data_IF_777357005478
#
_entry.id   IF_777357005478
#
_cell.length_a   1.000
_cell.length_b   1.000
_cell.length_c   1.000
_cell.angle_alpha   90.00
_cell.angle_beta   90.00
_cell.angle_gamma   90.00
#
_symmetry.space_group_name_H-M   'P 1'
#
loop_
_entity.id
_entity.type
_entity.pdbx_description
1 polymer ?
#
# COMPACT_ATOMS: atom_id res chain seq x y z
N UNK A 1 -1.32 -31.60 -5.66
CA UNK A 1 -2.77 -31.06 -4.59
C UNK A 1 -2.61 -30.21 -3.69
N UNK A 2 -2.01 -31.17 -2.39
CA UNK A 2 -2.13 -30.49 -1.04
C UNK A 2 -0.88 -29.22 -1.12
N UNK A 3 0.25 -29.01 -1.64
CA UNK A 3 0.68 -28.02 -1.22
C UNK A 3 0.01 -26.50 -1.89
N UNK A 4 -0.53 -26.74 -3.62
CA UNK A 4 -1.46 -25.80 -3.82
C UNK A 4 -2.40 -25.34 -3.14
N UNK A 5 -3.35 -26.31 -2.12
CA UNK A 5 -4.30 -25.55 -1.56
C UNK A 5 -3.79 -25.25 -0.16
N UNK A 6 -2.80 -25.72 0.31
CA UNK A 6 -2.12 -24.55 1.50
C UNK A 6 -1.92 -23.63 1.17
N UNK A 7 -0.91 -23.48 -0.23
CA UNK A 7 -0.51 -21.79 -0.81
C UNK A 7 -1.85 -21.20 -1.35
N UNK A 8 -3.18 -21.62 -1.92
CA UNK A 8 -4.14 -20.71 -2.03
C UNK A 8 -4.82 -20.58 -1.09
N UNK A 9 -4.81 -20.89 0.40
CA UNK A 9 -5.46 -20.43 1.32
C UNK A 9 -4.79 -19.49 2.39
N UNK A 10 -3.32 -20.19 2.55
CA UNK A 10 -2.23 -19.07 2.49
C UNK A 10 -2.09 -17.68 1.90
N UNK A 11 -2.30 -17.64 0.74
CA UNK A 11 -2.17 -15.94 -0.13
C UNK A 11 -3.96 -15.82 -0.12
N UNK A 12 -5.20 -16.26 -0.10
CA UNK A 12 -5.99 -15.75 0.41
C UNK A 12 -6.04 -15.08 1.67
N UNK A 13 -5.54 -15.64 3.13
CA UNK A 13 -5.18 -15.19 4.44
C UNK A 13 -5.07 -13.59 4.51
N UNK A 14 -3.82 -13.86 3.83
CA UNK A 14 -3.00 -12.61 3.34
C UNK A 14 -4.19 -11.04 3.04
N UNK A 15 -4.78 -11.62 2.06
CA UNK A 15 -5.49 -10.50 1.27
C UNK A 15 -6.07 -9.96 2.56
N UNK A 16 -7.27 -10.66 3.21
CA UNK A 16 -7.89 -10.67 4.13
C UNK A 16 -7.67 -9.48 5.08
N UNK A 17 -6.14 -9.94 5.82
CA UNK A 17 -6.05 -9.44 6.70
C UNK A 17 -5.32 -7.70 6.28
N UNK A 18 -4.91 -7.95 5.43
CA UNK A 18 -4.59 -6.50 4.63
C UNK A 18 -5.47 -5.63 4.71
N UNK A 19 -6.69 -6.04 3.92
CA UNK A 19 -7.83 -5.34 3.86
C UNK A 19 -8.76 -4.77 4.90
N UNK A 20 -8.43 -5.93 6.29
CA UNK A 20 -9.89 -5.36 7.69
C UNK A 20 -8.38 -4.41 7.80
N UNK A 21 -6.99 -4.12 7.82
CA UNK A 21 -6.42 -3.19 8.26
C UNK A 21 -6.59 -1.91 7.83
N UNK A 22 -6.81 -2.12 6.24
CA UNK A 22 -7.33 -0.93 5.56
C UNK A 22 -7.91 -0.10 5.94
N UNK A 23 -9.37 -0.95 6.03
CA UNK A 23 -10.36 -0.10 6.09
C UNK A 23 -10.52 0.33 7.94
N UNK A 24 -9.81 -0.22 8.84
CA UNK A 24 -10.05 0.37 10.16
C UNK A 24 -9.28 1.58 9.60
N UNK A 25 -8.26 1.25 9.22
CA UNK A 25 -7.38 3.25 9.27
C UNK A 25 -8.43 3.90 8.47
N UNK A 26 -8.90 3.55 7.33
CA UNK A 26 -9.98 4.67 6.75
C UNK A 26 -11.04 5.07 7.49
N UNK A 27 -11.32 4.22 8.36
CA UNK A 27 -12.77 4.09 9.06
C UNK A 27 -12.30 5.31 10.18
N UNK A 28 -10.94 5.18 10.93
CA UNK A 28 -10.67 5.16 12.07
C UNK A 28 -9.83 6.95 12.10
N UNK A 29 -9.70 7.47 10.73
CA UNK A 29 -8.35 8.57 10.67
C UNK A 29 -9.49 9.85 9.92
N UNK A 30 -9.18 10.81 9.97
CA UNK A 30 -9.45 11.82 8.95
C UNK A 30 -9.41 11.85 7.54
N UNK A 31 -9.85 12.50 6.79
CA UNK A 31 -9.57 12.30 4.85
C UNK A 31 -8.29 13.13 5.12
N UNK A 32 -7.62 13.62 5.76
CA UNK A 32 -6.47 14.85 6.19
C UNK A 32 -5.53 13.80 6.62
N UNK A 33 -5.78 12.92 7.34
CA UNK A 33 -4.61 11.88 7.70
C UNK A 33 -4.87 10.45 7.42
N UNK A 34 -5.40 10.32 6.86
CA UNK A 34 -5.76 8.79 6.32
C UNK A 34 -4.78 8.19 5.34
N UNK A 35 -3.67 9.14 4.34
CA UNK A 35 -2.65 8.90 3.48
C UNK A 35 -1.47 8.59 4.37
N UNK A 36 -1.01 9.17 5.79
CA UNK A 36 0.10 8.89 6.27
C UNK A 36 -0.19 7.73 7.34
N UNK A 37 -0.92 7.47 7.60
CA UNK A 37 -1.82 6.49 8.36
C UNK A 37 -1.80 4.94 7.52
N UNK A 38 -2.10 5.40 6.27
CA UNK A 38 -2.29 4.14 5.53
C UNK A 38 -0.87 3.62 5.29
N UNK A 39 0.02 4.89 4.36
CA UNK A 39 1.53 4.39 4.56
C UNK A 39 2.49 3.95 5.38
N UNK A 40 2.00 5.05 6.82
CA UNK A 40 2.84 4.63 7.48
C UNK A 40 2.75 2.73 8.38
N UNK A 41 1.41 2.36 8.33
CA UNK A 41 0.93 0.82 8.42
C UNK A 41 1.65 -0.19 7.20
N UNK A 42 0.99 0.39 6.16
CA UNK A 42 1.59 -0.45 4.38
C UNK A 42 3.53 -0.45 4.42
N UNK A 43 4.87 0.55 5.08
CA UNK A 43 5.56 0.55 5.25
C UNK A 43 6.20 -0.67 6.05
N UNK A 44 5.74 -0.48 7.12
CA UNK A 44 6.31 -2.23 7.93
C UNK A 44 6.52 -3.02 7.79
N UNK A 45 5.13 -3.58 6.71
CA UNK A 45 5.41 -5.05 5.61
C UNK A 45 6.67 -5.12 4.95
N UNK A 46 7.53 -4.01 4.61
CA UNK A 46 8.73 -3.90 3.77
C UNK A 46 10.42 -4.42 4.71
N UNK A 47 9.63 -3.94 6.11
CA UNK A 47 10.37 -4.38 7.18
C UNK A 47 10.54 -5.90 7.43
N UNK A 48 9.10 -6.49 7.55
CA UNK A 48 9.11 -7.80 8.15
C UNK A 48 10.18 -8.81 7.44
N UNK A 49 10.66 -9.09 6.96
CA UNK A 49 11.98 -9.80 5.99
C UNK A 49 12.79 -9.59 7.15
N UNK A 50 13.69 -8.25 7.47
CA UNK A 50 14.61 -7.88 8.34
C UNK A 50 14.61 -8.43 10.03
N UNK A 51 13.01 -8.20 10.03
CA UNK A 51 12.33 -8.49 11.57
C UNK A 51 12.48 -9.97 11.76
N UNK A 52 12.48 -10.74 10.83
CA UNK A 52 12.20 -12.16 10.92
C UNK A 52 13.20 -12.70 10.47
N UNK A 53 14.66 -12.50 10.36
CA UNK A 53 15.79 -12.47 9.91
C UNK A 53 16.62 -12.35 11.16
N UNK A 54 16.25 -10.78 11.99
CA UNK A 54 16.77 -10.87 13.26
C UNK A 54 16.41 -12.07 14.41
N UNK A 55 15.08 -12.16 14.30
CA UNK A 55 14.52 -13.44 14.88
C UNK A 55 15.39 -14.77 15.15
N UNK A 56 15.36 -14.87 13.35
CA UNK A 56 15.91 -16.32 12.87
C UNK A 56 17.43 -16.50 13.55
N UNK A 57 18.22 -15.22 13.35
CA UNK A 57 19.94 -14.74 13.51
C UNK A 57 19.53 -15.03 15.32
N UNK A 58 18.52 -14.50 15.98
CA UNK A 58 19.31 -14.32 17.64
C UNK A 58 18.34 -16.25 18.26
N UNK A 59 17.81 -16.71 17.54
CA UNK A 59 17.06 -18.45 18.18
C UNK A 59 17.80 -19.36 17.30
N UNK A 60 18.61 -19.49 16.71
CA UNK A 60 19.09 -20.57 15.80
C UNK A 60 19.67 -19.65 14.42
N UNK A 61 21.25 -19.09 14.70
CA UNK A 61 21.51 -18.41 13.25
C UNK A 61 21.28 -19.52 11.88
N UNK A 62 21.91 -21.00 12.12
CA UNK A 62 21.45 -22.41 11.61
C UNK A 62 20.56 -23.23 10.80
N UNK A 63 19.62 -22.78 11.40
CA UNK A 63 18.00 -23.66 10.88
C UNK A 63 17.26 -22.76 10.30
N UNK A 64 17.06 -22.64 8.82
CA UNK A 64 16.39 -22.69 8.03
C UNK A 64 14.93 -22.88 8.86
N UNK A 65 14.17 -23.66 9.23
CA UNK A 65 13.13 -24.30 9.86
C UNK A 65 12.51 -23.58 10.74
N UNK A 66 13.43 -22.85 11.79
CA UNK A 66 13.25 -21.59 12.83
C UNK A 66 12.50 -20.48 12.08
N UNK A 67 13.34 -19.99 10.52
CA UNK A 67 12.48 -19.11 10.32
C UNK A 67 11.10 -19.23 10.17
N UNK A 68 10.80 -20.41 8.91
CA UNK A 68 9.47 -20.64 8.77
C UNK A 68 8.48 -21.42 9.80
N UNK A 69 8.96 -21.21 10.82
CA UNK A 69 8.19 -21.66 12.44
C UNK A 69 7.84 -20.54 12.79
N UNK A 70 8.43 -19.40 12.73
CA UNK A 70 8.25 -17.87 13.03
C UNK A 70 7.43 -17.19 11.93
N UNK A 71 7.56 -17.71 10.93
CA UNK A 71 6.11 -17.05 9.68
C UNK A 71 5.08 -17.62 10.28
N UNK A 72 4.65 -18.84 10.53
CA UNK A 72 3.60 -19.43 10.82
C UNK A 72 3.35 -19.29 12.18
N UNK A 73 4.17 -19.11 13.32
CA UNK A 73 3.14 -18.73 14.36
C UNK A 73 3.10 -17.21 14.57
N UNK A 74 4.11 -16.35 14.27
CA UNK A 74 4.04 -14.85 14.59
C UNK A 74 2.81 -14.21 13.92
N UNK A 75 1.99 -14.44 13.02
CA UNK A 75 0.78 -13.83 12.49
C UNK A 75 -0.26 -14.44 13.08
N UNK A 76 -0.40 -15.67 13.21
CA UNK A 76 -1.46 -16.04 14.44
C UNK A 76 -1.59 -15.24 16.12
N UNK A 77 -0.27 -15.53 16.78
CA UNK A 77 -0.44 -14.83 17.95
C UNK A 77 -0.56 -13.52 17.66
N UNK A 78 -0.29 -12.22 16.85
CA UNK A 78 -0.24 -11.17 16.55
C UNK A 78 -1.87 -10.75 16.28
N UNK A 79 -2.10 -11.85 15.19
CA UNK A 79 -4.26 -11.85 15.45
C UNK A 79 -4.68 -12.02 16.26
N UNK A 80 -4.44 -13.13 17.77
CA UNK A 80 -5.27 -13.33 18.74
C UNK A 80 -5.18 -12.27 19.45
N UNK A 81 -3.77 -11.05 19.40
CA UNK A 81 -3.78 -10.41 20.49
C UNK A 81 -4.66 -9.08 19.99
N UNK A 82 -4.32 -8.75 18.77
CA UNK A 82 -5.12 -7.68 17.74
C UNK A 82 -6.38 -7.96 18.08
N UNK A 83 -7.18 -8.96 17.84
CA UNK A 83 -8.60 -9.69 17.64
C UNK A 83 -9.71 -8.54 18.72
N UNK A 84 -9.17 -7.90 19.89
CA UNK A 84 -9.95 -7.74 20.99
C UNK A 84 -9.81 -6.10 21.09
N UNK A 85 -8.97 -6.21 20.03
CA UNK A 85 -8.99 -4.34 20.32
C UNK A 85 -9.67 -4.11 18.75
N UNK A 86 -9.97 -5.27 17.37
CA UNK A 86 -10.64 -4.51 16.87
C UNK A 86 -12.44 -4.85 17.49
N UNK A 87 -12.57 -5.87 17.90
CA UNK A 87 -13.94 -5.76 18.21
C UNK A 87 -14.43 -4.88 19.09
N UNK A 88 -13.56 -4.43 19.94
CA UNK A 88 -14.00 -3.38 21.07
C UNK A 88 -13.98 -2.35 20.40
N UNK A 89 -13.43 -1.91 19.00
CA UNK A 89 -13.61 -0.63 18.36
C UNK A 89 -14.89 -0.64 17.43
N UNK A 90 -15.85 -1.09 17.43
CA UNK A 90 -16.89 -0.90 17.03
C UNK A 90 -17.74 0.20 17.78
N UNK A 91 -17.74 0.96 16.27
CA UNK A 91 -18.55 2.42 16.70
C UNK A 91 -19.88 2.22 17.79
N UNK A 92 -19.99 2.28 18.47
CA UNK A 92 -21.69 2.98 18.91
C UNK A 92 -21.89 4.37 18.42
N UNK A 93 -22.95 4.57 17.22
CA UNK A 93 -22.83 5.62 16.46
C UNK A 93 -23.59 6.65 17.53
N UNK A 94 -22.91 7.99 17.79
CA UNK A 94 -23.21 9.40 17.88
C UNK A 94 -22.17 9.97 18.76
N UNK A 95 -21.37 9.65 18.57
CA UNK A 95 -20.26 10.84 19.02
C UNK A 95 -18.88 11.63 17.99
N UNK A 96 -19.66 12.62 17.72
CA UNK A 96 -18.57 13.71 16.81
C UNK A 96 -17.17 13.65 17.31
N UNK A 97 -16.39 12.69 17.87
CA UNK A 97 -15.25 12.91 17.92
C UNK A 97 -14.32 14.52 17.30
N UNK A 98 -14.43 15.18 17.37
CA UNK A 98 -13.76 16.64 17.19
C UNK A 98 -12.40 16.50 17.49
N UNK A 99 -11.74 15.34 16.52
CA UNK A 99 -10.01 15.03 16.62
C UNK A 99 -9.28 16.31 16.59
N UNK A 100 -8.43 16.48 17.49
CA UNK A 100 -7.33 17.61 18.01
C UNK A 100 -6.32 18.12 16.46
N UNK A 101 -6.46 19.50 16.57
CA UNK A 101 -5.80 19.82 15.45
C UNK A 101 -3.79 19.19 15.50
N UNK A 102 -3.98 18.94 16.75
CA UNK A 102 -2.56 18.51 16.90
C UNK A 102 -1.62 16.96 15.94
N UNK A 103 -2.16 16.07 15.49
CA UNK A 103 -2.11 15.10 14.97
C UNK A 103 -0.63 15.19 13.78
N UNK A 104 -1.19 16.19 12.90
CA UNK A 104 0.55 16.30 12.27
C UNK A 104 2.08 16.31 12.68
N UNK A 105 1.69 16.63 13.87
CA UNK A 105 3.10 16.67 14.52
C UNK A 105 3.59 15.05 14.87
N UNK A 106 2.54 14.66 15.56
CA UNK A 106 2.57 13.25 15.70
C UNK A 106 3.00 12.13 14.96
N UNK A 107 2.14 12.44 13.81
CA UNK A 107 2.30 11.92 12.19
C UNK A 107 3.78 12.29 11.84
N UNK A 108 4.23 13.19 11.84
CA UNK A 108 6.11 13.42 11.58
C UNK A 108 6.94 12.80 12.31
N UNK A 109 6.85 12.90 13.96
CA UNK A 109 7.25 12.15 14.84
C UNK A 109 7.76 10.47 14.44
N UNK A 110 6.32 9.92 14.12
CA UNK A 110 5.79 8.41 14.03
C UNK A 110 6.80 8.34 12.45
N UNK A 111 6.47 9.28 11.58
CA UNK A 111 7.57 9.16 10.07
C UNK A 111 8.79 9.15 11.02
N UNK A 112 9.45 9.82 11.71
CA UNK A 112 10.72 10.23 11.49
C UNK A 112 11.47 8.62 12.41
N UNK A 113 10.38 8.13 13.33
CA UNK A 113 10.95 6.86 14.32
C UNK A 113 10.78 5.79 13.39
N UNK A 114 9.92 5.85 12.44
CA UNK A 114 10.17 4.47 11.12
C UNK A 114 11.23 4.79 10.43
N UNK A 115 11.92 6.14 10.31
CA UNK A 115 12.88 6.40 9.40
C UNK A 115 13.78 5.98 10.23
N UNK A 116 14.15 6.25 11.32
CA UNK A 116 15.43 5.88 12.13
C UNK A 116 15.38 4.32 12.40
N UNK A 117 14.44 3.57 12.52
CA UNK A 117 14.02 1.79 12.19
C UNK A 117 14.52 1.55 11.24
N UNK A 118 13.60 1.68 10.14
CA UNK A 118 14.48 1.43 8.75
C UNK A 118 16.18 1.35 8.45
N UNK A 119 16.45 2.50 8.94
CA UNK A 119 18.26 2.93 8.62
C UNK A 119 18.83 2.00 9.83
N UNK A 120 18.63 1.78 11.44
CA UNK A 120 18.51 0.95 12.32
C UNK A 120 19.12 -0.54 11.94
N UNK A 121 17.75 -0.68 11.36
CA UNK A 121 17.56 -2.24 10.29
C UNK A 121 18.71 -2.48 9.40
N UNK A 122 18.94 -1.56 8.34
CA UNK A 122 19.56 -1.67 6.92
C UNK A 122 21.07 -1.74 7.65
N UNK A 123 21.31 -1.01 8.40
CA UNK A 123 22.69 -1.25 9.24
C UNK A 123 22.58 -2.27 10.15
N UNK A 124 22.22 -2.76 10.77
CA UNK A 124 22.51 -3.73 11.74
C UNK A 124 21.77 -5.11 11.63
N UNK A 125 21.16 -5.01 11.09
CA UNK A 125 20.28 -6.34 10.42
C UNK A 125 21.00 -7.15 9.45
N UNK A 126 22.33 -6.51 8.72
CA UNK A 126 23.00 -7.40 7.82
C UNK A 126 24.47 -7.66 8.47
N UNK A 127 24.25 -7.59 9.42
CA UNK A 127 25.80 -7.85 10.23
C UNK A 127 25.46 -9.68 10.75
N UNK A 128 25.96 -10.40 9.95
CA UNK A 128 26.13 -11.86 11.02
C UNK A 128 27.10 -11.82 12.24
N UNK A 129 26.33 -11.42 13.15
CA UNK A 129 27.22 -11.31 14.98
C UNK A 129 26.80 -12.36 15.16
N UNK A 130 28.10 -12.60 16.18
CA UNK A 130 27.48 -13.26 17.76
C UNK A 130 26.55 -13.45 17.99
N UNK A 131 25.88 -14.64 18.43
CA UNK A 131 24.61 -14.89 19.38
C UNK A 131 24.29 -13.47 20.23
N UNK A 132 25.46 -13.05 20.98
CA UNK A 132 25.20 -12.51 22.00
C UNK A 132 24.94 -10.72 21.76
N UNK A 133 25.33 -10.50 20.26
CA UNK A 133 24.77 -9.13 19.36
C UNK A 133 23.81 -9.23 18.60
N UNK A 134 23.52 -10.37 18.13
CA UNK A 134 21.97 -10.52 17.73
C UNK A 134 21.22 -10.17 18.56
N UNK A 135 20.85 -11.12 19.47
CA UNK A 135 19.91 -10.53 20.66
C UNK A 135 20.29 -8.92 21.58
N UNK A 136 21.33 -8.12 21.19
CA UNK A 136 20.96 -7.17 21.57
C UNK A 136 20.42 -5.64 20.56
N UNK A 137 20.51 -6.15 19.38
CA UNK A 137 20.05 -5.93 17.84
C UNK A 137 18.40 -6.13 17.85
N UNK A 138 18.35 -7.45 17.91
CA UNK A 138 16.67 -7.56 18.19
C UNK A 138 16.26 -7.00 18.94
N UNK A 139 16.90 -6.39 20.48
CA UNK A 139 15.98 -5.80 21.71
C UNK A 139 16.04 -4.24 21.27
N UNK A 140 16.90 -3.91 20.44
CA UNK A 140 16.99 -2.41 20.03
C UNK A 140 15.55 -2.33 19.08
N UNK A 141 15.66 -3.32 18.17
CA UNK A 141 14.81 -3.26 17.13
C UNK A 141 13.73 -3.31 17.63
N UNK A 142 12.86 -4.23 18.62
CA UNK A 142 11.91 -4.26 19.57
C UNK A 142 11.11 -2.93 20.00
N UNK A 143 12.74 -2.39 20.61
CA UNK A 143 12.05 -0.90 21.52
C UNK A 143 11.93 -0.28 20.38
N UNK A 144 12.52 0.31 19.25
CA UNK A 144 11.68 0.72 18.01
C UNK A 144 10.81 0.48 17.86
N UNK A 145 10.12 -0.96 17.80
CA UNK A 145 8.71 -1.00 16.84
C UNK A 145 7.90 -0.78 18.78
N UNK A 146 8.16 -0.50 19.63
CA UNK A 146 7.04 -1.05 20.68
C UNK A 146 6.87 0.87 21.06
N UNK A 147 7.71 1.63 20.47
CA UNK A 147 7.84 3.24 21.14
C UNK A 147 6.49 3.74 20.38
N UNK A 148 5.43 3.50 19.03
CA UNK A 148 4.77 3.99 18.59
C UNK A 148 3.28 3.53 19.65
N UNK A 149 3.45 2.63 20.38
CA UNK A 149 2.39 1.97 21.41
C UNK A 149 2.26 2.97 22.44
N UNK A 150 3.37 3.74 22.52
CA UNK A 150 3.23 4.66 23.97
C UNK A 150 2.51 5.50 23.97
N UNK A 151 2.24 6.16 22.70
CA UNK A 151 1.87 7.17 21.92
C UNK A 151 -0.04 6.99 22.55
N UNK A 152 -0.93 6.08 21.83
CA UNK A 152 -2.22 5.83 22.67
C UNK A 152 -2.05 5.10 23.56
N UNK A 153 -1.18 4.52 24.46
CA UNK A 153 -1.44 4.33 25.74
C UNK A 153 -1.28 5.60 26.62
N UNK A 154 -0.26 6.20 26.34
CA UNK A 154 -0.67 7.62 27.39
C UNK A 154 -1.45 8.64 27.44
N UNK A 155 -2.28 8.63 26.00
CA UNK A 155 -3.00 9.35 25.94
C UNK A 155 -4.71 8.53 26.33
N UNK A 156 -4.87 7.11 26.51
CA UNK A 156 -5.78 7.00 27.28
C UNK A 156 -5.75 7.17 29.06
N UNK A 157 -4.19 6.83 29.20
CA UNK A 157 -4.06 6.89 30.89
C UNK A 157 -4.09 8.70 31.08
N UNK A 158 -3.72 9.22 30.35
CA UNK A 158 -4.67 10.79 30.94
C UNK A 158 -5.79 11.10 30.73
N UNK A 159 -6.74 10.10 30.39
CA UNK A 159 -7.66 10.56 30.57
C UNK A 159 -8.67 9.59 31.22
N UNK A 160 -7.85 8.94 31.95
CA UNK A 160 -8.67 8.47 33.48
C UNK A 160 -8.03 9.16 34.87
N UNK A 161 -7.13 9.56 34.65
CA UNK A 161 -7.13 11.02 35.65
C UNK A 161 -7.29 12.17 35.66
N UNK A 162 -8.50 12.10 34.82
CA UNK A 162 -9.72 13.84 35.04
C UNK A 162 -10.82 13.48 35.48
N UNK A 163 -11.43 12.90 36.39
CA UNK A 163 -12.62 12.76 37.07
C UNK A 163 -12.55 13.64 38.40
N UNK A 164 -12.93 14.79 38.11
CA UNK A 164 -13.64 15.67 38.69
C UNK A 164 -15.09 15.75 38.79
N UNK A 165 -15.71 16.19 40.08
CA UNK A 165 -16.97 15.49 39.94
C UNK A 165 -16.93 16.68 40.24
N UNK A 166 -18.04 17.14 38.93
CA UNK A 166 -18.45 18.68 38.34
C UNK A 166 -19.83 19.03 38.88
N UNK A 167 -19.86 19.99 40.39
CA UNK A 167 -21.17 20.36 41.33
C UNK A 167 -22.50 20.27 40.16
N UNK A 168 -23.47 20.25 40.47
CA UNK A 168 -24.76 21.04 39.87
C UNK A 168 -25.01 21.95 40.20
N UNK A 169 -25.80 22.70 39.21
CA UNK A 169 -26.89 23.84 39.27
C UNK A 169 -26.27 24.88 37.83
N UNK A 170 -27.13 24.85 36.91
CA UNK A 170 -28.27 25.49 37.29
C UNK A 170 -28.64 25.79 35.74
N UNK A 171 -29.93 25.28 35.73
CA UNK A 171 -30.88 25.67 34.22
C UNK A 171 -31.12 27.76 34.26
N UNK A 172 -31.03 28.39 33.31
CA UNK A 172 -31.86 29.33 32.72
C UNK A 172 -31.42 29.88 31.08
N UNK A 173 -32.34 30.44 30.81
CA UNK A 173 -32.59 30.67 29.10
C UNK A 173 -31.32 31.31 28.59
N UNK A 174 -31.49 31.69 27.27
CA UNK A 174 -32.85 31.83 26.42
C UNK A 174 -31.81 31.50 25.17
N UNK A 175 -32.58 31.08 23.87
CA UNK A 175 -32.90 31.79 22.70
C UNK A 175 -31.85 30.70 21.55
N UNK A 176 -32.96 30.43 20.94
CA UNK A 176 -32.89 29.99 19.09
C UNK A 176 -32.06 29.30 17.90
N UNK A 177 -32.27 28.84 17.93
CA UNK A 177 -32.05 28.18 15.99
C UNK A 177 -31.73 26.79 16.14
N UNK A 178 -32.38 25.35 16.30
CA UNK A 178 -32.21 24.41 15.28
C UNK A 178 -33.08 24.67 14.34
N UNK A 179 -32.52 23.59 12.71
CA UNK A 179 -33.24 23.81 12.13
C UNK A 179 -33.97 21.98 12.09
N UNK A 180 -35.10 22.06 11.81
CA UNK A 180 -36.38 20.79 12.19
C UNK A 180 -35.58 20.07 10.81
N UNK A 181 -35.28 18.23 11.31
CA UNK A 181 -36.01 17.31 10.15
C UNK A 181 -35.78 15.99 10.90
N UNK A 182 -36.99 15.66 11.70
CA UNK A 182 -37.05 14.33 12.15
C UNK A 182 -37.79 13.82 12.85
N UNK A 183 -39.27 13.69 12.46
CA UNK A 183 -40.36 13.22 13.37
C UNK A 183 -41.70 13.60 12.44
N UNK A 184 -42.59 12.63 12.30
CA UNK A 184 -42.89 11.36 12.45
C UNK A 184 -44.02 10.50 11.59
N UNK A 185 -44.22 9.23 12.03
CA UNK A 185 -45.25 8.39 11.75
C UNK A 185 -45.96 7.83 10.70
N UNK A 186 -46.96 6.71 10.82
CA UNK A 186 -46.86 4.74 10.70
C UNK A 186 -48.45 4.93 9.61
N UNK A 187 -48.05 4.30 9.27
CA UNK A 187 -49.38 3.36 8.45
C UNK A 187 -50.86 4.31 8.14
N UNK A 188 -51.11 3.97 6.93
CA UNK A 188 -52.60 2.86 6.50
C UNK A 188 -52.34 2.79 5.01
N UNK A 189 -53.40 1.72 4.06
CA UNK A 189 -53.29 1.68 3.04
C UNK A 189 -54.00 2.04 2.14
N UNK A 190 -53.49 1.95 0.50
CA UNK A 190 -54.73 1.52 -0.39
C UNK A 190 -54.81 2.31 -1.71
N UNK A 191 -54.09 1.93 -2.71
CA UNK A 191 -54.79 1.94 -4.00
C UNK A 191 -54.32 3.17 -4.85
N UNK A 192 -53.74 2.49 -6.17
CA UNK A 192 -53.97 2.78 -7.35
C UNK A 192 -53.45 4.46 -7.63
N UNK A 193 -52.28 4.13 -8.86
CA UNK A 193 -52.29 4.12 -10.37
C UNK A 193 -51.29 4.52 -11.14
N UNK A 194 -51.21 3.50 -11.93
CA UNK A 194 -49.64 3.27 -12.65
C UNK A 194 -50.06 4.66 -13.61
N UNK A 195 -48.75 5.43 -13.91
CA UNK A 195 -48.16 5.70 -15.14
C UNK A 195 -46.62 5.96 -15.37
N UNK A 196 -46.70 5.05 -15.95
CA UNK A 196 -45.85 4.59 -17.00
C UNK A 196 -45.05 5.96 -17.74
N UNK A 197 -43.45 6.31 -17.27
CA UNK A 197 -42.88 6.87 -18.46
C UNK A 197 -41.41 5.70 -18.96
N UNK A 198 -41.66 5.54 -19.98
CA UNK A 198 -40.63 4.65 -20.66
C UNK A 198 -39.15 4.91 -20.24
N UNK A 199 -38.46 3.34 -20.63
CA UNK A 199 -37.05 3.84 -20.72
C UNK A 199 -36.87 4.29 -22.05
N UNK A 200 -35.80 4.97 -22.35
CA UNK A 200 -34.86 4.71 -23.78
C UNK A 200 -33.49 5.28 -22.87
N UNK A 201 -32.28 4.54 -23.54
CA UNK A 201 -31.08 4.32 -23.14
C UNK A 201 -30.12 5.67 -23.78
N UNK A 202 -29.87 6.67 -22.59
CA UNK A 202 -28.83 7.35 -22.78
C UNK A 202 -27.02 7.15 -22.62
N UNK A 203 -26.73 6.55 -23.87
CA UNK A 203 -25.39 6.13 -24.06
C UNK A 203 -24.53 7.21 -24.15
N UNK A 204 -23.86 7.33 -23.18
CA UNK A 204 -22.34 8.31 -23.32
C UNK A 204 -21.99 8.85 -21.90
N UNK A 205 -21.31 8.02 -21.40
CA UNK A 205 -20.58 8.76 -20.38
C UNK A 205 -18.80 9.11 -20.51
N UNK A 206 -18.19 9.59 -21.88
CA UNK A 206 -17.53 9.46 -22.37
C UNK A 206 -16.99 10.71 -22.80
N UNK A 207 -16.69 12.10 -22.07
CA UNK A 207 -16.28 13.23 -22.03
C UNK A 207 -16.88 14.70 -22.57
N UNK A 208 -17.45 15.27 -21.66
CA UNK A 208 -18.49 16.57 -22.57
C UNK A 208 -19.48 17.24 -22.41
N UNK A 209 -19.29 17.93 -21.39
CA UNK A 209 -20.59 19.38 -21.21
C UNK A 209 -21.26 19.02 -20.17
N UNK A 210 -21.10 19.59 -19.05
CA UNK A 210 -22.38 20.58 -18.44
C UNK A 210 -21.61 21.45 -17.77
N UNK A 211 -21.05 22.76 -17.36
CA UNK A 211 -21.17 23.17 -15.98
C UNK A 211 -22.32 23.68 -16.01
N UNK A 212 -23.01 23.46 -15.04
CA UNK A 212 -24.40 23.84 -14.19
C UNK A 212 -24.38 23.98 -13.24
N UNK A 213 -24.40 24.68 -11.88
CA UNK A 213 -24.61 24.85 -10.64
C UNK A 213 -23.36 23.93 -9.86
N UNK A 214 -22.50 24.87 -9.05
CA UNK A 214 -22.43 25.18 -8.03
C UNK A 214 -21.91 24.07 -6.68
N UNK A 215 -22.26 23.19 -7.28
CA UNK A 215 -21.57 21.97 -5.99
C UNK A 215 -20.44 21.58 -6.10
N UNK A 216 -19.25 21.63 -5.46
CA UNK A 216 -18.09 20.69 -5.35
C UNK A 216 -18.17 19.18 -5.56
N UNK A 217 -17.99 18.94 -7.11
CA UNK A 217 -17.72 17.64 -7.13
C UNK A 217 -17.33 16.86 -6.21
N UNK A 218 -17.70 16.42 -5.36
CA UNK A 218 -17.28 15.02 -4.67
C UNK A 218 -16.79 14.15 -5.35
N UNK A 219 -15.35 14.07 -5.76
CA UNK A 219 -15.15 12.81 -6.85
C UNK A 219 -16.14 11.36 -6.35
N UNK A 220 -16.82 11.38 -7.04
CA UNK A 220 -18.10 10.11 -7.18
C UNK A 220 -18.51 10.02 -5.52
N UNK A 221 -19.80 10.45 -5.69
CA UNK A 221 -20.76 9.64 -5.23
C UNK A 221 -21.08 7.80 -5.59
N UNK A 222 -20.52 7.48 -4.28
CA UNK A 222 -20.50 5.70 -4.37
C UNK A 222 -20.82 5.39 -5.70
N UNK A 223 -19.61 4.13 -6.23
CA UNK A 223 -19.85 3.53 -6.96
C UNK A 223 -19.64 2.20 -6.79
N UNK A 224 -20.84 1.84 -7.54
CA UNK A 224 -21.19 0.10 -7.29
C UNK A 224 -20.11 -0.32 -8.45
N UNK A 225 -19.24 -1.90 -8.12
CA UNK A 225 -17.93 -1.92 -9.05
C UNK A 225 -18.51 -2.20 -10.24
N UNK A 226 -19.40 -2.25 -11.01
CA UNK A 226 -19.80 -2.49 -12.23
C UNK A 226 -19.23 -0.97 -13.37
N UNK A 227 -19.50 0.18 -12.12
CA UNK A 227 -18.67 1.38 -12.66
C UNK A 227 -17.85 1.78 -12.85
N UNK A 228 -16.76 1.02 -11.61
CA UNK A 228 -15.22 1.24 -11.82
C UNK A 228 -15.17 0.71 -12.50
N UNK A 229 -15.24 -0.58 -13.25
CA UNK A 229 -15.22 -1.35 -14.49
C UNK A 229 -15.02 -0.45 -15.77
N UNK A 230 -16.32 0.06 -15.77
CA UNK A 230 -16.52 0.83 -16.94
C UNK A 230 -15.53 2.55 -17.25
N UNK A 231 -14.81 2.55 -16.03
CA UNK A 231 -14.30 3.84 -16.27
C UNK A 231 -12.99 3.92 -17.08
N UNK A 232 -12.22 4.41 -18.06
CA UNK A 232 -11.28 4.32 -18.51
C UNK A 232 -10.26 4.69 -17.78
N UNK A 233 -10.24 5.36 -16.72
CA UNK A 233 -9.32 6.09 -15.73
C UNK A 233 -9.03 5.13 -14.90
N UNK A 234 -9.80 3.98 -14.62
CA UNK A 234 -9.27 2.73 -13.91
C UNK A 234 -8.41 1.92 -14.51
N UNK A 235 -8.85 1.73 -15.45
CA UNK A 235 -8.09 0.77 -16.94
C UNK A 235 -6.78 1.44 -16.76
N UNK A 236 -6.61 2.47 -17.39
CA UNK A 236 -5.22 3.19 -16.46
C UNK A 236 -4.73 3.33 -15.94
N UNK A 237 -4.94 3.37 -14.75
CA UNK A 237 -4.50 3.01 -13.40
C UNK A 237 -3.94 1.72 -13.20
N UNK A 238 -4.93 0.74 -13.61
CA UNK A 238 -4.73 -0.47 -13.58
C UNK A 238 -3.33 -0.82 -14.33
N UNK A 239 -3.82 -0.85 -15.88
CA UNK A 239 -2.29 -0.96 -16.45
C UNK A 239 -0.93 -0.14 -15.93
N UNK A 240 -0.58 0.81 -15.21
CA UNK A 240 0.19 1.56 -14.80
C UNK A 240 0.69 0.60 -13.02
N UNK A 241 0.02 0.02 -12.87
CA UNK A 241 0.27 -0.56 -11.33
C UNK A 241 -0.03 -2.11 -11.72
N UNK A 242 -0.06 -2.54 -13.18
CA UNK A 242 0.16 -4.07 -13.25
C UNK A 242 1.39 -4.00 -14.59
N UNK A 243 1.99 -2.77 -14.71
CA UNK A 243 3.10 -2.64 -15.13
C UNK A 243 4.30 -2.41 -14.39
N UNK A 244 3.98 -1.74 -12.95
CA UNK A 244 5.01 -1.22 -12.40
C UNK A 244 5.03 -2.12 -11.21
N UNK A 245 4.04 -1.67 -9.99
CA UNK A 245 4.23 -2.97 -8.59
C UNK A 245 4.50 -4.49 -9.10
N UNK A 246 3.66 -4.33 -9.75
CA UNK A 246 3.75 -6.53 -9.80
C UNK A 246 5.32 -6.54 -10.53
N UNK A 247 5.61 -6.35 -11.45
CA UNK A 247 6.82 -6.39 -12.15
C UNK A 247 8.05 -6.69 -11.05
N UNK A 248 8.13 -5.20 -10.18
CA UNK A 248 8.99 -5.32 -9.10
C UNK A 248 8.48 -6.23 -8.37
N UNK A 249 7.50 -6.72 -7.75
CA UNK A 249 7.53 -8.19 -7.26
C UNK A 249 7.74 -9.49 -7.69
N UNK A 250 7.47 -9.84 -8.88
CA UNK A 250 8.03 -10.70 -9.63
C UNK A 250 9.67 -11.07 -10.02
N UNK A 251 10.08 -9.40 -9.79
CA UNK A 251 11.42 -9.53 -10.01
C UNK A 251 11.82 -10.10 -8.49
N UNK A 252 11.35 -9.20 -7.22
CA UNK A 252 12.07 -9.73 -5.92
C UNK A 252 11.81 -11.46 -5.67
N UNK A 253 10.95 -11.73 -6.36
CA UNK A 253 9.97 -13.45 -5.96
C UNK A 253 11.43 -14.26 -6.57
N UNK A 254 12.25 -13.66 -7.94
CA UNK A 254 13.16 -14.47 -8.52
C UNK A 254 14.67 -14.15 -8.05
N UNK A 255 14.37 -12.84 -7.27
CA UNK A 255 16.29 -12.50 -6.96
C UNK A 255 16.81 -13.64 -6.33
N UNK A 256 16.54 -14.70 -5.49
CA UNK A 256 17.23 -15.97 -5.71
C UNK A 256 17.78 -16.33 -7.10
N UNK A 257 17.16 -16.72 -7.64
CA UNK A 257 17.52 -17.16 -8.91
C UNK A 257 18.53 -16.16 -10.14
N UNK A 258 17.78 -15.32 -9.72
CA UNK A 258 18.92 -14.23 -10.60
C UNK A 258 20.30 -14.22 -9.57
N UNK A 259 20.32 -13.84 -8.45
CA UNK A 259 21.59 -13.95 -7.96
C UNK A 259 22.53 -15.32 -7.92
N UNK A 260 21.86 -16.18 -8.33
CA UNK A 260 22.34 -17.75 -8.37
C UNK A 260 22.78 -17.55 -10.15
N UNK A 261 22.20 -17.15 -11.27
CA UNK A 261 22.84 -16.90 -12.24
C UNK A 261 23.68 -15.84 -12.47
N UNK A 262 24.19 -15.32 -11.70
CA UNK A 262 25.10 -14.52 -11.94
C UNK A 262 26.68 -14.68 -10.94
N UNK A 263 26.53 -16.04 -10.38
CA UNK A 263 27.54 -16.68 -9.97
C UNK A 263 27.65 -16.01 -8.39
N UNK A 264 26.95 -15.45 -8.05
CA UNK A 264 26.69 -14.08 -6.97
C UNK A 264 25.63 -14.81 -5.62
N UNK A 265 25.76 -16.14 -4.86
CA UNK A 265 25.27 -16.54 -3.97
C UNK A 265 25.76 -16.07 -2.88
N UNK A 266 26.66 -15.40 -2.41
CA UNK A 266 27.40 -14.90 -1.52
C UNK A 266 26.51 -13.22 -1.14
N UNK A 267 26.09 -12.60 -2.31
CA UNK A 267 25.61 -11.47 -2.39
C UNK A 267 23.89 -11.31 -2.22
N UNK A 268 23.96 -12.97 -2.15
CA UNK A 268 22.01 -12.72 -2.37
C UNK A 268 21.03 -11.98 -1.04
N UNK A 269 21.89 -12.42 0.64
CA UNK A 269 21.43 -11.58 1.80
C UNK A 269 21.52 -10.40 1.39
N UNK A 270 22.86 -9.72 0.88
CA UNK A 270 22.64 -7.98 0.53
C UNK A 270 21.81 -7.58 -0.14
N UNK A 271 21.23 -8.51 -1.40
CA UNK A 271 20.81 -8.04 -2.44
C UNK A 271 19.36 -8.03 -1.91
N UNK A 272 18.59 -8.91 -1.24
CA UNK A 272 17.28 -9.09 -0.52
C UNK A 272 16.88 -7.56 0.57
N UNK A 273 18.42 -7.51 1.34
CA UNK A 273 18.20 -6.79 2.24
C UNK A 273 18.21 -5.16 1.55
N UNK A 274 18.96 -4.82 0.57
CA UNK A 274 18.79 -3.48 -0.54
C UNK A 274 17.28 -3.75 -0.88
N UNK A 275 16.77 -4.37 -1.30
CA UNK A 275 15.30 -4.83 -1.93
C UNK A 275 14.24 -4.11 -1.16
N UNK A 276 14.39 -4.80 0.02
CA UNK A 276 13.62 -4.87 1.22
C UNK A 276 13.70 -3.11 1.68
N UNK A 277 14.40 -3.05 2.17
CA UNK A 277 15.04 -1.34 2.76
C UNK A 277 14.48 -0.77 1.46
N UNK A 278 14.72 -0.08 0.56
CA UNK A 278 14.69 0.54 -0.42
C UNK A 278 13.03 0.30 -0.55
N UNK A 279 12.25 -0.67 -0.55
CA UNK A 279 11.03 -0.90 -0.30
C UNK A 279 9.94 -0.40 0.34
N UNK A 280 10.68 -0.45 1.83
CA UNK A 280 10.47 0.59 2.99
C UNK A 280 10.32 1.65 2.55
N UNK A 281 11.35 2.64 2.31
CA UNK A 281 11.81 4.01 2.23
C UNK A 281 10.43 4.50 0.71
N UNK A 282 10.47 3.18 -0.14
CA UNK A 282 9.49 3.92 -1.21
C UNK A 282 8.09 3.87 -0.57
N UNK A 283 7.69 2.86 0.07
CA UNK A 283 6.36 2.58 0.89
C UNK A 283 6.13 3.94 2.49
N UNK A 284 7.21 4.69 2.49
CA UNK A 284 7.24 5.59 3.54
C UNK A 284 7.59 7.30 2.61
N UNK A 285 7.80 7.32 1.53
CA UNK A 285 8.00 8.26 0.62
C UNK A 285 6.46 8.56 -0.11
N UNK A 286 6.06 7.47 -0.10
CA UNK A 286 4.40 7.90 -0.38
C UNK A 286 3.46 8.85 -0.12
N UNK A 287 3.43 8.79 1.26
CA UNK A 287 2.79 10.10 2.15
C UNK A 287 3.67 11.75 1.67
N UNK A 288 4.84 11.58 1.35
CA UNK A 288 5.27 12.65 1.10
C UNK A 288 4.23 13.65 0.18
N UNK A 289 3.58 13.46 -0.64
CA UNK A 289 2.86 14.16 -1.52
C UNK A 289 1.77 14.80 -0.43
N UNK A 290 1.34 14.50 0.76
CA UNK A 290 0.17 15.11 2.23
C UNK A 290 1.28 16.38 2.70
N UNK A 291 2.39 15.88 2.81
CA UNK A 291 3.47 16.66 3.62
C UNK A 291 4.03 17.99 2.55
N UNK A 292 3.84 17.68 1.14
CA UNK A 292 4.37 18.84 0.47
C UNK A 292 2.69 20.02 -0.21
N UNK A 293 2.00 19.14 -0.07
CA UNK A 293 0.67 19.42 -0.74
C UNK A 293 0.26 21.14 -0.91
N UNK A 294 1.09 21.82 0.93
CA UNK A 294 0.87 23.29 0.78
C UNK A 294 1.88 23.72 0.11
N UNK A 295 3.00 23.36 -0.65
CA UNK A 295 3.80 24.42 -1.19
C UNK A 295 4.17 23.72 -2.69
N UNK A 296 3.85 22.26 -2.90
CA UNK A 296 3.26 21.81 -4.30
C UNK A 296 2.29 21.12 -4.47
N UNK A 297 1.38 22.03 -5.07
CA UNK A 297 -0.03 21.00 -5.38
C UNK A 297 0.49 20.17 -6.98
N UNK A 298 0.69 19.18 -6.24
CA UNK A 298 0.78 17.78 -7.73
C UNK A 298 -0.04 17.25 -7.43
N UNK A 299 -0.96 16.68 -8.33
CA UNK A 299 -1.81 15.63 -8.67
C UNK A 299 -1.46 14.39 -8.25
N UNK A 300 -1.54 13.26 -6.81
CA UNK A 300 -1.21 12.03 -6.68
C UNK A 300 -0.81 10.79 -7.86
N UNK A 301 -1.78 11.79 -8.89
CA UNK A 301 -1.44 10.51 -9.78
C UNK A 301 -0.79 10.76 -10.90
N UNK A 302 0.23 12.02 -10.41
CA UNK A 302 1.81 12.36 -11.08
C UNK A 302 2.68 12.24 -10.18
N UNK A 303 2.26 11.67 -8.74
CA UNK A 303 3.24 11.29 -8.19
C UNK A 303 3.73 9.76 -8.26
N UNK A 304 2.50 9.08 -8.55
CA UNK A 304 3.03 7.75 -8.89
C UNK A 304 3.14 7.96 -10.11
N UNK A 305 3.40 8.51 -11.29
CA UNK A 305 3.80 8.52 -12.31
C UNK A 305 5.27 9.06 -11.96
N UNK A 306 5.87 10.10 -11.07
CA UNK A 306 7.21 10.36 -11.27
C UNK A 306 8.02 8.90 -10.00
N UNK A 307 7.65 8.37 -9.71
CA UNK A 307 8.29 6.79 -8.75
C UNK A 307 7.62 5.33 -9.84
N UNK A 308 7.53 5.74 -10.84
CA UNK A 308 7.19 4.97 -12.10
C UNK A 308 8.70 5.03 -13.21
N UNK A 309 9.27 6.24 -12.94
CA UNK A 309 10.29 6.70 -13.50
C UNK A 309 11.77 5.91 -13.47
N UNK A 310 11.93 5.43 -12.42
CA UNK A 310 13.47 4.44 -11.70
C UNK A 310 13.12 3.41 -12.76
N UNK A 311 11.88 2.70 -12.69
CA UNK A 311 11.83 1.04 -12.89
C UNK A 311 12.43 0.78 -14.69
N UNK A 312 12.01 1.50 -15.49
CA UNK A 312 12.19 0.74 -16.54
C UNK A 312 13.99 1.43 -16.89
N UNK A 313 14.43 2.21 -16.48
CA UNK A 313 15.66 3.13 -15.71
C UNK A 313 16.90 1.46 -15.35
N UNK A 314 15.83 1.17 -14.16
CA UNK A 314 16.91 0.17 -13.48
C UNK A 314 16.84 -1.50 -14.55
N UNK A 315 15.80 -1.52 -15.32
CA UNK A 315 15.95 -2.74 -15.92
C UNK A 315 16.84 -2.82 -16.83
N UNK A 316 16.59 -1.61 -17.59
CA UNK A 316 17.83 -1.07 -19.24
C UNK A 316 18.77 -1.24 -18.81
N UNK A 317 19.48 -0.51 -17.24
CA UNK A 317 20.36 -0.70 -16.83
C UNK A 317 21.30 -1.82 -16.67
N UNK A 318 20.43 -3.02 -16.11
CA UNK A 318 20.79 -4.50 -15.67
C UNK A 318 20.73 -5.18 -16.89
N UNK A 319 19.89 -4.93 -18.09
CA UNK A 319 20.46 -5.29 -19.31
C UNK A 319 21.40 -4.96 -20.21
N UNK A 320 21.96 -3.66 -19.88
CA UNK A 320 23.23 -3.32 -20.94
C UNK A 320 24.15 -3.38 -20.29
N UNK A 321 24.37 -3.66 -18.95
CA UNK A 321 25.49 -3.87 -17.75
C UNK A 321 25.40 -4.73 -17.02
N UNK A 322 25.79 -5.65 -16.55
CA UNK A 322 26.09 -7.07 -16.06
C UNK A 322 27.09 -6.55 -14.63
N UNK A 323 27.26 -5.81 -14.05
CA UNK A 323 28.06 -5.77 -13.05
C UNK A 323 27.38 -5.87 -11.95
N UNK A 324 28.08 -5.67 -10.66
CA UNK A 324 27.62 -6.13 -9.73
C UNK A 324 26.90 -4.59 -8.96
N UNK A 325 27.75 -3.64 -9.12
CA UNK A 325 26.96 -2.32 -8.63
C UNK A 325 25.95 -2.04 -9.38
N UNK A 326 25.55 -2.53 -10.14
CA UNK A 326 24.63 -2.29 -11.80
C UNK A 326 23.37 -3.03 -10.85
N UNK A 327 23.51 -4.35 -10.68
CA UNK A 327 22.78 -5.28 -10.27
C UNK A 327 22.06 -4.61 -8.78
N UNK A 328 23.03 -4.03 -7.69
CA UNK A 328 22.82 -3.72 -6.47
C UNK A 328 21.71 -2.36 -6.84
N UNK A 329 22.01 -1.09 -7.79
CA UNK A 329 21.82 0.10 -7.58
C UNK A 329 20.30 -0.57 -8.83
N UNK A 330 20.29 -1.42 -9.18
CA UNK A 330 18.90 -1.61 -10.04
C UNK A 330 18.23 -2.03 -9.20
N UNK A 331 18.60 -2.79 -8.31
CA UNK A 331 17.57 -3.54 -7.21
C UNK A 331 17.09 -2.66 -6.21
N UNK A 332 18.06 -1.52 -5.85
CA UNK A 332 17.37 -0.49 -4.94
C UNK A 332 16.45 0.67 -5.83
N UNK A 333 16.77 0.74 -6.84
CA UNK A 333 15.35 1.57 -8.19
C UNK A 333 14.32 0.59 -8.40
N UNK A 334 14.27 -0.57 -8.27
CA UNK A 334 12.87 -1.29 -8.10
C UNK A 334 12.19 -1.40 -6.66
N UNK A 335 13.18 -1.67 -6.17
CA UNK A 335 12.78 -1.64 -4.64
C UNK A 335 12.00 0.22 -4.32
N UNK A 336 12.36 0.88 -4.83
CA UNK A 336 12.23 2.30 -4.20
C UNK A 336 11.10 2.16 -4.69
N UNK A 337 10.75 2.13 -5.88
CA UNK A 337 9.71 2.42 -7.33
C UNK A 337 8.56 1.44 -6.79
N UNK A 338 8.78 0.32 -6.77
CA UNK A 338 7.20 -1.05 -6.35
C UNK A 338 7.33 -0.37 -5.26
N UNK A 339 7.99 -0.22 -4.47
CA UNK A 339 7.48 0.28 -2.86
C UNK A 339 6.38 1.35 -2.56
N UNK A 340 6.45 2.40 -3.45
CA UNK A 340 5.90 3.76 -3.10
C UNK A 340 4.54 3.49 -4.13
N UNK A 341 4.84 2.66 -4.67
CA UNK A 341 3.62 2.14 -5.91
C UNK A 341 2.89 1.39 -4.89
N UNK A 342 3.01 0.48 -4.37
CA UNK A 342 2.33 -0.21 -3.48
C UNK A 342 1.72 0.48 -2.21
N UNK A 343 2.13 1.28 -1.83
CA UNK A 343 1.84 2.31 -0.54
C UNK A 343 0.61 2.95 -1.36
N UNK A 344 1.06 3.87 -2.36
CA UNK A 344 0.14 5.19 -3.00
C UNK A 344 -1.00 4.58 -3.88
N UNK A 345 -0.76 2.80 -3.63
CA UNK A 345 -1.88 2.42 -4.32
C UNK A 345 -3.27 2.28 -3.59
N UNK A 346 -3.02 2.38 -2.64
CA UNK A 346 -4.14 1.85 -1.61
C UNK A 346 -5.02 3.65 -1.37
N UNK A 347 -4.16 4.61 -1.27
CA UNK A 347 -4.31 6.38 -1.17
C UNK A 347 -5.26 6.17 -2.65
N UNK A 348 -4.64 6.50 -3.11
CA UNK A 348 -4.83 6.57 -5.01
C UNK A 348 -6.12 5.99 -5.03
N UNK A 349 -6.57 4.75 -4.68
CA UNK A 349 -7.81 3.93 -4.97
C UNK A 349 -8.88 4.42 -4.05
N UNK A 350 -8.82 5.13 -2.89
CA UNK A 350 -9.57 5.96 -2.00
C UNK A 350 -10.39 7.26 -2.26
N UNK A 351 -8.81 8.11 -2.79
CA UNK A 351 -9.27 9.35 -3.71
C UNK A 351 -9.71 9.03 -4.55
N UNK A 352 -9.91 7.96 -5.71
CA UNK A 352 -10.54 8.39 -7.02
C UNK A 352 -11.63 7.45 -7.10
N UNK A 353 -12.03 6.85 -6.19
CA UNK A 353 -13.67 5.88 -6.16
C UNK A 353 -14.00 5.57 -4.77
N UNK A 354 -13.49 6.77 -3.74
CA UNK A 354 -14.04 6.92 -2.50
C UNK A 354 -13.86 5.87 -1.25
N UNK A 355 -14.20 6.14 0.10
CA UNK A 355 -13.37 5.56 0.98
C UNK A 355 -14.39 4.22 1.17
N UNK A 356 -15.96 4.08 1.01
CA UNK A 356 -16.81 3.38 1.71
C UNK A 356 -17.12 1.76 0.83
N UNK A 357 -16.02 1.93 -0.43
CA UNK A 357 -16.07 0.37 -0.82
C UNK A 357 -14.19 0.34 -1.52
N UNK A 358 -14.11 0.84 -0.43
CA UNK A 358 -12.83 0.97 -1.02
C UNK A 358 -11.50 -0.75 -0.38
N UNK A 359 -12.34 -1.72 0.34
CA UNK A 359 -12.23 -3.06 0.65
C UNK A 359 -12.31 -3.59 -1.16
N UNK A 360 -13.41 -3.60 -1.54
CA UNK A 360 -13.76 -4.37 -2.54
C UNK A 360 -12.83 -3.61 -4.24
N UNK A 361 -12.92 -2.26 -4.05
CA UNK A 361 -11.85 -1.18 -5.20
C UNK A 361 -10.48 -1.60 -5.17
N UNK A 362 -9.87 -2.42 -4.15
CA UNK A 362 -8.51 -2.48 -3.42
C UNK A 362 -8.44 -3.67 -4.22
N UNK A 363 -9.08 -4.63 -3.33
CA UNK A 363 -8.81 -5.94 -4.34
C UNK A 363 -9.12 -6.27 -5.43
N UNK A 364 -9.73 -5.38 -6.28
CA UNK A 364 -10.56 -5.31 -7.36
C UNK A 364 -9.04 -5.03 -7.66
N UNK A 365 -7.81 -4.46 -7.89
CA UNK A 365 -6.79 -4.01 -8.28
C UNK A 365 -5.67 -4.67 -7.75
N UNK A 366 -5.68 -5.16 -6.80
CA UNK A 366 -4.72 -6.58 -6.61
C UNK A 366 -4.98 -7.66 -6.91
N UNK A 367 -6.09 -8.20 -7.77
CA UNK A 367 -5.86 -9.40 -8.54
C UNK A 367 -4.63 -9.40 -9.97
N UNK A 368 -4.26 -7.81 -9.68
CA UNK A 368 -3.26 -7.86 -10.68
C UNK A 368 -1.73 -8.57 -10.49
N UNK A 369 -1.61 -8.55 -9.16
CA UNK A 369 -0.13 -9.59 -8.43
C UNK A 369 -0.22 -11.05 -8.82
N UNK A 370 -1.79 -11.84 -9.03
CA UNK A 370 -1.57 -13.02 -9.20
C UNK A 370 -1.36 -13.26 -10.68
N UNK A 371 -2.19 -12.51 -11.63
CA UNK A 371 -2.03 -11.80 -13.05
C UNK A 371 -1.01 -11.70 -13.32
N UNK A 372 0.07 -10.77 -12.87
CA UNK A 372 1.38 -10.37 -13.36
C UNK A 372 2.73 -11.44 -12.69
N UNK A 373 2.23 -11.92 -11.72
CA UNK A 373 2.79 -13.46 -10.98
C UNK A 373 2.70 -14.44 -12.11
N UNK A 374 1.86 -14.96 -12.68
CA UNK A 374 1.64 -15.33 -13.77
C UNK A 374 2.52 -15.36 -15.16
N UNK A 375 1.90 -14.71 -15.74
CA UNK A 375 2.87 -13.75 -16.64
C UNK A 375 3.53 -13.41 -16.49
N UNK A 376 4.22 -12.92 -16.14
CA UNK A 376 5.72 -12.06 -15.96
C UNK A 376 6.98 -13.12 -15.15
N UNK A 377 6.25 -14.05 -14.66
CA UNK A 377 7.25 -15.26 -13.96
C UNK A 377 7.60 -16.17 -14.84
N UNK A 378 5.98 -16.63 -15.49
CA UNK A 378 6.43 -17.24 -16.90
C UNK A 378 7.44 -17.20 -17.97
N UNK A 379 7.20 -15.73 -18.44
CA UNK A 379 8.25 -15.34 -19.16
C UNK A 379 9.41 -15.36 -18.59
N UNK A 380 9.63 -15.38 -16.99
CA UNK A 380 11.39 -15.16 -16.93
C UNK A 380 11.66 -16.64 -16.88
N UNK A 381 10.81 -17.93 -16.51
CA UNK A 381 10.86 -19.24 -16.58
C UNK A 381 11.18 -19.78 -17.90
N UNK A 382 10.55 -19.33 -19.14
CA UNK A 382 10.66 -19.46 -20.12
C UNK A 382 12.45 -19.08 -20.91
N UNK A 383 12.63 -17.72 -20.67
CA UNK A 383 14.04 -17.45 -20.57
C UNK A 383 15.03 -18.17 -19.90
N UNK A 384 15.05 -18.13 -18.92
CA UNK A 384 15.88 -19.16 -17.61
C UNK A 384 15.86 -20.57 -18.87
N UNK A 385 14.76 -21.35 -18.53
CA UNK A 385 15.18 -23.13 -19.90
C UNK A 385 15.29 -22.66 -20.97
N UNK A 386 14.84 -21.29 -21.56
CA UNK A 386 15.32 -21.80 -23.26
C UNK A 386 17.23 -21.71 -23.24
N UNK A 387 18.03 -20.57 -21.91
CA UNK A 387 19.08 -20.72 -21.75
C UNK A 387 20.23 -21.40 -21.43
N UNK A 388 19.29 -22.58 -20.02
CA UNK A 388 20.06 -23.53 -19.23
C UNK A 388 19.92 -24.61 -20.21
N UNK A 389 21.37 -25.14 -18.85
CA UNK A 389 21.34 -26.62 -19.52
C UNK A 389 20.81 -27.49 -18.34
N UNK A 390 20.16 -28.63 -18.93
CA UNK A 390 19.40 -29.46 -18.71
C UNK A 390 20.19 -30.31 -17.83
N UNK A 391 19.97 -30.97 -16.12
CA UNK A 391 21.20 -31.81 -15.76
C UNK A 391 19.96 -32.86 -15.25
N UNK A 392 20.53 -34.06 -15.44
CA UNK A 392 19.68 -35.28 -15.48
C UNK A 392 20.19 -35.69 -13.95
N UNK A 393 19.94 -35.33 -13.12
CA UNK A 393 20.09 -35.90 -11.80
C UNK A 393 19.67 -37.42 -11.66
N UNK A 394 19.90 -38.60 -11.04
CA UNK A 394 19.14 -39.51 -10.90
C UNK A 394 19.59 -39.79 -9.14
N UNK A 395 17.77 -39.48 -8.81
CA UNK A 395 17.82 -39.53 -7.29
C UNK A 395 17.61 -41.36 -6.95
N UNK A 396 18.75 -41.33 -6.38
CA UNK A 396 19.43 -42.49 -6.10
C UNK A 396 18.66 -43.05 -4.90
N UNK A 397 17.24 -42.61 -4.40
CA UNK A 397 16.20 -43.13 -3.25
C UNK A 397 15.23 -43.70 -4.16
N UNK A 398 15.04 -43.10 -5.35
CA UNK A 398 13.81 -43.37 -5.89
C UNK A 398 13.34 -44.01 -7.39
N UNK A 399 14.78 -44.17 -7.83
CA UNK A 399 15.22 -44.41 -9.77
C UNK A 399 14.66 -42.76 -10.43
N UNK A 400 14.21 -42.03 -9.51
CA UNK A 400 13.29 -41.23 -10.74
C UNK A 400 14.28 -40.37 -11.41
N UNK A 401 14.62 -40.07 -12.58
CA UNK A 401 15.65 -38.68 -13.10
C UNK A 401 14.94 -37.33 -12.91
N UNK A 402 15.14 -36.90 -11.69
CA UNK A 402 14.52 -35.30 -11.62
C UNK A 402 15.47 -34.47 -12.55
N UNK A 403 14.96 -33.99 -13.39
CA UNK A 403 15.63 -33.13 -14.70
C UNK A 403 15.65 -31.81 -14.14
N UNK A 404 17.29 -31.32 -13.55
CA UNK A 404 17.19 -30.00 -12.80
C UNK A 404 17.79 -29.04 -14.27
N UNK A 405 17.08 -27.72 -14.04
CA UNK A 405 17.13 -26.88 -15.45
C UNK A 405 18.32 -25.68 -14.40
N UNK A 406 19.57 -25.77 -14.80
CA UNK A 406 20.03 -24.84 -13.91
C UNK A 406 20.80 -23.64 -15.40
N UNK A 407 20.33 -22.08 -15.25
CA UNK A 407 21.35 -21.60 -15.93
C UNK A 407 21.97 -20.43 -15.35
N UNK A 408 23.76 -20.53 -15.87
CA UNK A 408 24.47 -19.57 -15.74
C UNK A 408 24.40 -18.54 -16.67
N UNK A 409 24.78 -17.33 -15.80
CA UNK A 409 25.27 -16.89 -17.05
C UNK A 409 24.86 -15.35 -17.34
N UNK A 410 25.14 -13.88 -17.60
CA UNK A 410 24.44 -12.69 -17.81
C UNK A 410 23.05 -12.91 -18.48
N UNK A 411 22.92 -14.07 -19.72
CA UNK A 411 21.97 -14.42 -20.79
C UNK A 411 20.95 -15.35 -20.08
N UNK A 412 20.73 -15.66 -19.21
CA UNK A 412 19.76 -16.04 -17.97
C UNK A 412 18.11 -15.15 -18.05
N UNK A 413 18.94 -13.70 -17.88
CA UNK A 413 18.04 -13.27 -17.39
C UNK A 413 18.12 -11.85 -18.55
N UNK A 414 19.31 -11.56 -19.37
CA UNK A 414 18.85 -10.67 -19.74
C UNK A 414 18.19 -10.08 -21.02
N UNK A 415 17.13 -11.21 -21.38
CA UNK A 415 16.34 -10.86 -22.20
C UNK A 415 15.00 -10.43 -21.32
N UNK A 416 15.34 -11.10 -20.14
CA UNK A 416 14.01 -11.15 -19.31
C UNK A 416 13.99 -9.30 -18.49
N UNK A 417 15.22 -8.89 -18.09
CA UNK A 417 15.53 -7.55 -17.94
C UNK A 417 14.98 -6.62 -19.08
N UNK A 418 15.15 -6.76 -20.51
CA UNK A 418 14.84 -5.91 -21.31
C UNK A 418 13.34 -6.02 -21.68
N UNK A 419 12.86 -7.34 -21.63
CA UNK A 419 11.35 -7.63 -21.68
C UNK A 419 10.48 -6.54 -20.48
N UNK A 420 11.27 -7.14 -19.34
CA UNK A 420 10.20 -6.07 -18.35
C UNK A 420 10.36 -4.72 -18.18
N UNK A 421 11.74 -4.15 -18.98
CA UNK A 421 11.91 -2.80 -19.10
C UNK A 421 10.95 -2.04 -19.34
N UNK A 422 10.27 -3.22 -21.23
CA UNK A 422 9.52 -2.32 -21.83
C UNK A 422 8.41 -1.79 -21.22
N UNK A 423 8.04 -3.49 -20.62
CA UNK A 423 6.55 -3.42 -19.73
C UNK A 423 6.30 -2.24 -18.84
N UNK A 424 7.41 -2.19 -18.22
CA UNK A 424 7.71 -0.73 -17.22
C UNK A 424 7.50 0.30 -17.57
N UNK A 425 8.27 0.78 -19.15
CA UNK A 425 7.85 1.95 -19.86
C UNK A 425 6.75 2.16 -19.98
N UNK A 426 5.98 0.75 -20.48
CA UNK A 426 4.33 1.01 -20.83
C UNK A 426 3.49 1.27 -20.02
N UNK A 427 4.03 1.31 -18.61
CA UNK A 427 3.76 1.11 -17.52
C UNK A 427 3.60 2.79 -16.92
N UNK A 428 4.54 3.33 -17.19
CA UNK A 428 5.07 4.93 -17.27
C UNK A 428 4.17 5.98 -17.96
N UNK A 429 4.39 5.41 -19.50
CA UNK A 429 3.35 5.70 -20.39
C UNK A 429 1.91 5.89 -19.67
N UNK A 430 1.19 5.30 -19.50
CA UNK A 430 -0.03 4.90 -19.08
C UNK A 430 -0.21 5.76 -17.63
N UNK A 431 0.70 5.66 -17.51
CA UNK A 431 0.34 6.54 -15.73
C UNK A 431 0.40 8.51 -15.91
N UNK A 432 1.67 8.71 -17.24
CA UNK A 432 1.09 10.11 -17.60
C UNK A 432 0.28 10.10 -18.31
N UNK A 433 0.06 9.56 -18.90
CA UNK A 433 -2.01 9.61 -19.37
C UNK A 433 -2.88 9.42 -18.56
N UNK A 434 -3.24 8.87 -17.32
CA UNK A 434 -3.78 9.22 -16.48
C UNK A 434 -3.74 10.48 -15.99
N UNK A 435 -1.98 10.81 -15.47
CA UNK A 435 -2.17 12.54 -14.96
C UNK A 435 -1.75 12.91 -15.60
N UNK A 436 -2.06 13.17 -17.17
CA UNK A 436 -2.62 14.45 -18.00
C UNK A 436 -4.20 14.54 -17.71
N UNK A 437 -5.01 13.65 -18.26
CA UNK A 437 -6.46 13.39 -17.94
C UNK A 437 -6.70 14.32 -16.49
N UNK A 438 -6.24 13.96 -15.43
CA UNK A 438 -7.04 14.14 -14.16
C UNK A 438 -6.16 15.34 -13.73
N UNK A 439 -5.20 16.00 -14.26
CA UNK A 439 -5.00 17.42 -13.96
C UNK A 439 -5.91 18.35 -14.15
N UNK A 440 -6.89 18.11 -15.01
CA UNK A 440 -8.05 19.54 -15.21
C UNK A 440 -8.84 19.17 -14.06
N UNK A 441 -8.72 18.10 -13.35
CA UNK A 441 -9.88 17.75 -12.44
C UNK A 441 -9.74 18.49 -11.65
N UNK A 442 -7.62 18.26 -10.89
CA UNK A 442 -7.21 18.51 -10.30
C UNK A 442 -7.10 20.54 -10.31
N UNK A 443 -6.84 20.74 -11.12
CA UNK A 443 -6.65 22.38 -11.50
C UNK A 443 -8.07 22.70 -11.30
N UNK A 444 -9.23 22.42 -11.73
CA UNK A 444 -10.68 22.91 -11.60
C UNK A 444 -10.76 22.62 -10.14
N UNK A 445 -10.37 21.80 -9.22
CA UNK A 445 -10.48 21.53 -7.61
C UNK A 445 -10.06 22.53 -7.54
N UNK A 446 -8.13 22.76 -7.29
CA UNK A 446 -7.44 24.30 -6.64
C UNK A 446 -8.28 25.62 -7.34
N UNK A 447 -8.81 25.57 -7.95
CA UNK A 447 -9.40 27.02 -8.40
C UNK A 447 -10.58 27.09 -8.07
N UNK A 448 -11.00 26.35 -7.42
CA UNK A 448 -12.25 26.55 -6.34
C UNK A 448 -11.96 26.75 -5.28
N UNK A 449 -10.86 26.17 -4.72
CA UNK A 449 -10.24 26.26 -2.91
C UNK A 449 -9.68 27.76 -3.18
N UNK A 450 -8.63 28.25 -4.34
CA UNK A 450 -8.06 29.78 -3.75
C UNK A 450 -9.58 30.38 -3.81
N UNK A 451 -10.63 30.63 -4.22
CA UNK A 451 -12.02 31.18 -5.02
C UNK A 451 -12.62 31.09 -3.30
N UNK A 452 -12.47 30.01 -2.88
CA UNK A 452 -13.46 29.75 -1.17
C UNK A 452 -12.86 30.58 -0.24
N UNK A 453 -11.34 30.51 -0.13
CA UNK A 453 -10.58 30.84 0.46
C UNK A 453 -10.40 32.60 0.71
N UNK A 454 -10.32 32.98 -0.80
CA UNK A 454 -10.71 34.19 -1.20
C UNK A 454 -11.86 34.85 -0.98
N UNK A 455 -13.24 34.00 -0.93
CA UNK A 455 -14.42 34.54 -0.27
C UNK A 455 -14.35 34.73 0.81
N UNK A 456 -13.85 33.62 1.73
CA UNK A 456 -13.68 33.59 3.13
C UNK A 456 -12.89 34.85 3.82
N UNK A 457 -11.37 34.99 3.40
CA UNK A 457 -10.68 36.57 3.46
C UNK A 457 -11.82 37.65 3.30
N UNK A 458 -12.83 37.72 1.81
CA UNK A 458 -13.66 38.68 2.17
C UNK A 458 -14.93 38.83 3.11
N UNK A 459 -15.13 37.63 3.53
CA UNK A 459 -16.13 38.15 4.51
C UNK A 459 -16.12 38.35 5.75
N UNK A 460 -14.62 37.68 6.11
CA UNK A 460 -14.31 38.02 7.49
C UNK A 460 -14.02 39.64 7.51
N UNK A 461 -13.66 40.56 6.18
CA UNK A 461 -13.52 42.41 6.10
C UNK A 461 -14.68 42.99 5.99
N UNK A 462 -15.61 42.29 5.99
CA UNK A 462 -16.93 43.17 5.85
C UNK A 462 -17.14 43.54 7.73
N UNK A 463 -17.45 44.90 7.56
CA UNK A 463 -17.38 45.50 9.35
C UNK A 463 -18.26 45.59 9.66
#
# INVERSE_FOLDING_TARGET
MQVFLICLVAGCSICWFNTVCFVLCIRSFSSSNRPLALSLSISFNGLSAAFYTLFANALSPFSPSVYLLLNAIVPLVVSLVALPAILLCHPHDGHLHVVPKHDKHIFLGLYLLAFITGIYLVIFGSFNTTNSTAWVVLTGAMVLLALPLIIPASSSCSHVDTHDPEPTAQLNHDDSKKPLLLNNNHSTESNAMIQKTVEQPMQDCCLGTILEKGRMLVLCEEHSAKKLIQCVDFWLYYIAYFCGATVGLVYSNNLGQIAQSFHRESQLTMLLAVYSSCSFFGRLLSALPDFLHRKVSFARTGWLAAALVPMPMAFFLMWKLHDVNTLVAGTALIGLSSGFIFAAAVSVTSELFGPNSIGMNHNILITNIPLGSLLYGQIAALVYDANGLKMSVIDNHNGMIDTMVVCMGPKCYSTTFFVWGCITFLGLVSSIILFLRTRTAYSAANGQQVINTTAKFRVDRTP
#
